data_IF_929189502556
#
_entry.id   IF_929189502556
#
_cell.length_a   1.000
_cell.length_b   1.000
_cell.length_c   1.000
_cell.angle_alpha   90.00
_cell.angle_beta   90.00
_cell.angle_gamma   90.00
#
_symmetry.space_group_name_H-M   'P 1'
#
loop_
_entity.id
_entity.type
_entity.pdbx_description
1 polymer ?
#
# COMPACT_ATOMS: atom_id res chain seq x y z
N UNK A 1 9.55 -0.41 26.31
CA UNK A 1 8.88 0.25 25.25
C UNK A 1 7.52 0.27 25.51
N UNK A 2 6.78 1.25 25.66
CA UNK A 2 5.31 1.37 25.75
C UNK A 2 4.47 0.73 24.96
N UNK A 3 3.00 -0.06 24.72
CA UNK A 3 2.35 -0.65 23.53
C UNK A 3 2.64 0.37 22.75
N UNK A 4 1.69 1.77 22.97
CA UNK A 4 1.11 2.52 21.97
C UNK A 4 2.75 2.82 21.23
N UNK A 5 3.76 3.13 21.62
CA UNK A 5 5.21 3.30 20.72
C UNK A 5 5.49 2.03 19.90
N UNK A 6 4.73 1.05 20.67
CA UNK A 6 5.13 -0.39 19.31
C UNK A 6 4.06 -0.41 18.00
N UNK A 7 2.65 -0.03 18.89
CA UNK A 7 1.82 0.07 17.36
C UNK A 7 2.34 1.52 16.69
N UNK A 8 2.43 2.60 16.80
CA UNK A 8 3.08 3.79 16.35
C UNK A 8 3.85 3.06 15.45
N UNK A 9 5.24 2.60 15.72
CA UNK A 9 5.68 1.42 14.97
C UNK A 9 5.92 0.74 13.67
N UNK A 10 4.77 0.14 14.06
CA UNK A 10 4.29 -1.09 13.33
C UNK A 10 3.31 -0.36 12.19
N UNK A 11 2.77 0.95 12.75
CA UNK A 11 2.07 1.87 12.07
C UNK A 11 2.64 2.18 10.46
N UNK A 12 3.63 3.16 10.82
CA UNK A 12 4.51 3.45 10.08
C UNK A 12 5.57 2.19 9.30
N UNK A 13 5.69 1.23 9.57
CA UNK A 13 6.65 0.15 9.10
C UNK A 13 5.56 -0.19 7.89
N UNK A 14 3.65 -0.52 8.58
CA UNK A 14 3.17 -1.49 7.61
C UNK A 14 2.76 0.07 6.10
N UNK A 15 2.63 1.00 6.94
CA UNK A 15 2.54 2.24 5.74
C UNK A 15 3.70 2.09 4.31
N UNK A 16 5.19 2.11 5.01
CA UNK A 16 6.33 2.55 4.02
C UNK A 16 6.36 1.07 3.00
N UNK A 17 5.73 0.16 4.14
CA UNK A 17 6.16 -1.51 3.06
C UNK A 17 5.26 -1.46 2.18
N UNK A 18 3.58 -1.04 2.30
CA UNK A 18 2.66 -0.74 1.59
C UNK A 18 2.74 -0.23 -0.08
N UNK A 19 3.20 1.04 0.66
CA UNK A 19 3.78 1.61 -0.41
C UNK A 19 4.82 0.98 -0.85
N UNK A 20 5.78 0.70 -0.50
CA UNK A 20 6.80 0.12 -1.84
C UNK A 20 6.41 -0.88 -2.66
N UNK A 21 5.99 -1.36 -2.04
CA UNK A 21 5.33 -2.79 -2.36
C UNK A 21 3.69 -2.25 -4.04
N UNK A 22 2.97 -1.33 -3.53
CA UNK A 22 2.50 -0.20 -4.41
C UNK A 22 3.16 -0.14 -6.05
N UNK A 23 4.19 1.15 -5.30
CA UNK A 23 5.18 1.14 -6.80
C UNK A 23 5.90 -0.57 -7.22
N UNK A 24 6.26 -1.42 -6.28
CA UNK A 24 6.75 -2.02 -7.33
C UNK A 24 5.83 -3.45 -7.90
N UNK A 25 5.02 -3.38 -7.81
CA UNK A 25 2.94 -3.74 -8.33
C UNK A 25 3.33 -2.76 -9.61
N UNK A 26 3.59 -1.47 -9.58
CA UNK A 26 3.00 -1.14 -11.13
C UNK A 26 4.62 -0.82 -11.86
N UNK A 27 5.66 -1.22 -11.04
CA UNK A 27 6.47 -1.61 -11.93
C UNK A 27 6.82 -2.88 -12.80
N UNK A 28 5.75 -4.11 -11.90
CA UNK A 28 5.85 -5.16 -12.33
C UNK A 28 4.88 -5.22 -13.35
N UNK A 29 3.58 -4.73 -13.62
CA UNK A 29 2.58 -4.75 -14.43
C UNK A 29 3.29 -4.04 -15.92
N UNK A 30 3.46 -3.01 -15.46
CA UNK A 30 4.00 -2.14 -16.80
C UNK A 30 5.52 -3.12 -17.11
N UNK A 31 6.17 -3.75 -16.65
CA UNK A 31 7.26 -4.57 -17.62
C UNK A 31 6.42 -5.74 -18.03
N UNK A 32 5.41 -6.73 -17.71
CA UNK A 32 4.68 -7.28 -18.11
C UNK A 32 3.91 -6.97 -19.10
N UNK A 33 3.18 -5.78 -19.29
CA UNK A 33 2.49 -5.42 -20.08
C UNK A 33 3.53 -4.73 -21.63
N UNK A 34 5.07 -4.43 -21.38
CA UNK A 34 5.83 -4.63 -22.54
C UNK A 34 6.18 -5.92 -23.25
N UNK A 35 6.43 -7.03 -22.18
CA UNK A 35 6.96 -8.27 -22.55
C UNK A 35 5.70 -8.77 -22.92
N UNK A 36 4.11 -8.51 -22.75
CA UNK A 36 3.06 -9.15 -23.61
C UNK A 36 3.02 -8.23 -24.61
N UNK A 37 3.39 -6.87 -25.17
CA UNK A 37 3.12 -6.27 -26.07
C UNK A 37 1.48 -5.45 -26.02
N UNK A 38 1.56 -5.34 -24.71
CA UNK A 38 -0.04 -5.05 -24.11
C UNK A 38 0.00 -3.25 -23.57
N UNK A 39 -0.90 -2.68 -23.81
CA UNK A 39 -0.74 -1.53 -22.86
C UNK A 39 -0.18 -1.42 -21.58
N UNK A 40 0.67 0.03 -21.11
CA UNK A 40 1.00 -0.27 -19.61
C UNK A 40 -0.11 0.33 -18.96
N UNK A 41 -0.14 0.25 -17.92
CA UNK A 41 -1.07 1.07 -16.72
C UNK A 41 -1.26 2.24 -17.02
N UNK A 42 -2.15 3.34 -16.88
CA UNK A 42 -2.36 4.59 -17.25
C UNK A 42 -2.11 5.10 -15.92
N UNK A 43 -1.54 6.42 -15.72
CA UNK A 43 -1.85 7.83 -14.48
C UNK A 43 -2.94 7.07 -13.95
N UNK A 44 -4.03 6.80 -14.31
CA UNK A 44 -5.41 7.02 -14.20
C UNK A 44 -5.09 5.99 -12.93
N UNK A 45 -4.95 4.53 -13.74
CA UNK A 45 -4.95 3.12 -12.76
C UNK A 45 -4.53 3.71 -11.61
N UNK A 46 -3.08 4.14 -11.90
CA UNK A 46 -2.19 4.15 -11.19
C UNK A 46 -2.63 4.98 -9.31
N UNK A 47 -2.95 6.00 -9.81
CA UNK A 47 -3.68 6.56 -8.87
C UNK A 47 -5.38 5.91 -8.65
N UNK A 48 -5.99 5.17 -8.46
CA UNK A 48 -6.75 4.33 -8.04
C UNK A 48 -6.32 3.37 -7.57
N UNK A 49 -5.11 2.97 -8.03
CA UNK A 49 -4.76 2.23 -6.68
C UNK A 49 -3.88 2.58 -5.64
N UNK A 50 -3.13 3.43 -6.12
CA UNK A 50 -2.94 4.75 -4.24
C UNK A 50 -4.15 4.76 -3.87
N UNK A 51 -5.04 5.36 -3.91
CA UNK A 51 -6.49 5.44 -3.37
C UNK A 51 -6.74 4.17 -2.45
N UNK A 52 -6.80 3.01 -3.09
CA UNK A 52 -7.17 1.80 -2.71
C UNK A 52 -6.39 1.23 -1.31
N UNK A 53 -4.85 1.20 -2.07
CA UNK A 53 -3.90 1.15 -0.86
C UNK A 53 -3.90 2.45 0.25
N UNK A 54 -4.57 3.21 0.97
CA UNK A 54 -4.76 4.43 1.33
C UNK A 54 -5.87 4.24 2.11
N UNK A 55 -6.93 3.66 1.52
CA UNK A 55 -8.14 3.04 1.84
C UNK A 55 -7.82 1.59 2.91
N UNK A 56 -7.18 0.75 2.44
CA UNK A 56 -6.89 -0.70 3.21
C UNK A 56 -5.88 -0.09 4.23
N UNK A 57 -5.44 0.47 4.30
CA UNK A 57 -4.29 0.83 5.34
C UNK A 57 -5.05 1.18 6.14
N UNK A 58 -5.94 2.51 6.07
CA UNK A 58 -6.93 3.29 6.86
C UNK A 58 -7.77 2.31 7.80
N UNK A 59 -7.94 1.21 7.01
CA UNK A 59 -9.50 0.41 7.55
C UNK A 59 -8.07 -0.35 8.60
N UNK A 60 -6.53 -0.99 8.08
CA UNK A 60 -6.16 -1.46 8.96
C UNK A 60 -5.61 -0.84 10.22
N UNK A 61 -5.52 0.37 10.57
CA UNK A 61 -5.76 0.91 11.51
C UNK A 61 -6.86 1.18 12.58
N UNK A 62 -7.82 1.37 11.74
CA UNK A 62 -9.08 1.34 12.45
C UNK A 62 -9.41 -0.13 12.90
N UNK A 63 -9.46 -1.21 12.28
CA UNK A 63 -9.07 -2.53 12.89
C UNK A 63 -8.25 -2.61 14.49
N UNK A 64 -6.98 -1.74 14.03
CA UNK A 64 -5.75 -2.31 14.61
C UNK A 64 -5.97 -0.99 16.48
N UNK A 65 -6.84 -0.10 16.27
CA UNK A 65 -7.48 0.31 17.23
C UNK A 65 -8.40 0.04 17.82
N UNK A 66 -8.84 -0.65 17.35
CA UNK A 66 -10.07 -0.94 18.05
C UNK A 66 -9.99 -2.40 18.68
N UNK A 67 -8.95 -3.05 18.32
CA UNK A 67 -8.34 -4.64 18.74
C UNK A 67 -7.85 -4.13 20.07
N UNK A 68 -6.73 -3.02 20.14
CA UNK A 68 -5.68 -2.91 20.90
C UNK A 68 -6.48 -1.49 22.29
N UNK A 69 -7.32 -0.99 21.90
CA UNK A 69 -7.56 0.15 22.42
C UNK A 69 -9.25 -0.38 22.96
#
# INVERSE_FOLDING_TARGET
MNLTLKILVGIIFVSIMSWNNTIQTHQNVNKKAHKNQTEPMNGKQFRFMLFLNIIVVTLFYLLLTYTYF
#
